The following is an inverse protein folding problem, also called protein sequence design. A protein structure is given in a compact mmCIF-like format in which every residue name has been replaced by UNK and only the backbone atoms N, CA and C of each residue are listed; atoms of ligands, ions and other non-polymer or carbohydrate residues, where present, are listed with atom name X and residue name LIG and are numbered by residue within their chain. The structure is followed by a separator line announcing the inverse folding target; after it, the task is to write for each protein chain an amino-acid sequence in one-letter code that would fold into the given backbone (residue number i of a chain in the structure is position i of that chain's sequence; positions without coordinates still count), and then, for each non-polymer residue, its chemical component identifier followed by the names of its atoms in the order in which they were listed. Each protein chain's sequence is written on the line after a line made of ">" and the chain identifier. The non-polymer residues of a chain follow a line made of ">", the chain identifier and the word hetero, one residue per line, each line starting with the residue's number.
data_IF_749164548122
#
_entry.id   IF_749164548122
#
_cell.length_a   1.000
_cell.length_b   1.000
_cell.length_c   1.000
_cell.angle_alpha   90.00
_cell.angle_beta   90.00
_cell.angle_gamma   90.00
#
_symmetry.space_group_name_H-M   'P 1'
#
loop_
_entity.id
_entity.type
_entity.pdbx_description
1 polymer ?
#
# COMPACT_ATOMS: atom_id res chain seq x y z
N UNK A 1 -29.18 -0.06 -7.33
CA UNK A 1 -28.18 -0.18 -8.27
C UNK A 1 -26.71 -0.67 -7.36
N UNK A 2 -26.08 0.44 -6.34
CA UNK A 2 -24.99 -0.15 -5.55
C UNK A 2 -24.57 -1.06 -5.16
N UNK A 3 -25.65 -2.57 -4.75
CA UNK A 3 -26.07 -3.73 -4.30
C UNK A 3 -25.28 -5.02 -5.40
N UNK A 4 -25.25 -4.63 -6.56
CA UNK A 4 -25.39 -5.22 -7.27
C UNK A 4 -24.18 -5.00 -8.30
N UNK A 5 -23.07 -4.42 -7.67
CA UNK A 5 -22.13 -4.41 -8.38
C UNK A 5 -20.79 -4.91 -7.16
N UNK A 6 -21.21 -4.36 -6.21
CA UNK A 6 -20.69 -5.17 -5.00
C UNK A 6 -20.52 -7.00 -4.53
N UNK A 7 -22.25 -7.51 -4.64
CA UNK A 7 -22.39 -8.84 -5.42
C UNK A 7 -21.82 -9.80 -6.69
N UNK A 8 -21.23 -8.81 -7.32
CA UNK A 8 -20.86 -9.07 -9.09
C UNK A 8 -19.43 -9.07 -8.31
N UNK A 9 -18.76 -8.26 -7.88
CA UNK A 9 -17.20 -8.33 -7.79
C UNK A 9 -16.75 -9.24 -6.53
N UNK A 10 -17.68 -9.76 -5.44
CA UNK A 10 -18.28 -11.01 -4.28
C UNK A 10 -17.92 -12.32 -5.29
N UNK A 11 -18.95 -12.85 -5.99
CA UNK A 11 -19.27 -13.54 -7.16
C UNK A 11 -17.76 -13.97 -7.89
N UNK A 12 -17.24 -12.80 -8.32
CA UNK A 12 -15.88 -12.87 -9.67
C UNK A 12 -14.70 -13.01 -8.18
N UNK A 13 -14.52 -12.50 -7.02
CA UNK A 13 -13.63 -13.01 -6.29
C UNK A 13 -14.15 -14.82 -6.19
N UNK A 14 -15.07 -14.94 -5.66
CA UNK A 14 -15.24 -16.53 -5.36
C UNK A 14 -15.02 -17.37 -6.17
N UNK A 15 -15.32 -17.62 -7.33
CA UNK A 15 -14.54 -17.74 -8.49
C UNK A 15 -13.36 -17.80 -9.00
N UNK A 16 -12.44 -16.82 -8.85
CA UNK A 16 -11.09 -17.08 -8.74
C UNK A 16 -10.83 -18.04 -7.40
N UNK A 17 -11.13 -17.42 -6.14
CA UNK A 17 -10.65 -18.24 -4.82
C UNK A 17 -11.11 -19.94 -4.91
N UNK A 18 -11.53 -20.64 -5.64
CA UNK A 18 -11.88 -21.58 -6.04
C UNK A 18 -10.49 -22.28 -6.51
N UNK A 19 -9.56 -21.89 -6.66
CA UNK A 19 -8.13 -22.21 -7.21
C UNK A 19 -7.71 -22.97 -6.18
N UNK A 20 -7.69 -24.38 -6.07
CA UNK A 20 -7.51 -25.11 -4.77
C UNK A 20 -5.94 -24.82 -4.25
N UNK A 21 -5.74 -24.98 -2.71
CA UNK A 21 -4.64 -24.57 -2.43
C UNK A 21 -3.08 -25.41 -3.18
N UNK A 22 -3.68 -26.34 -4.09
CA UNK A 22 -2.50 -27.12 -5.13
C UNK A 22 -2.43 -26.42 -6.18
N UNK A 23 -3.22 -25.66 -6.83
CA UNK A 23 -3.61 -24.90 -8.12
C UNK A 23 -2.56 -23.37 -7.33
N UNK A 24 -2.68 -22.82 -6.24
CA UNK A 24 -2.01 -21.71 -5.61
C UNK A 24 -0.62 -21.95 -5.75
N UNK A 25 0.10 -23.25 -5.11
CA UNK A 25 1.26 -23.53 -4.69
C UNK A 25 1.98 -23.85 -6.22
N UNK A 26 0.72 -24.73 -7.38
CA UNK A 26 1.46 -25.03 -8.59
C UNK A 26 1.50 -23.78 -9.12
N UNK A 27 0.90 -23.29 -9.07
CA UNK A 27 1.24 -21.43 -9.83
C UNK A 27 2.34 -20.53 -8.89
N UNK A 28 2.86 -21.02 -7.97
CA UNK A 28 3.73 -20.50 -7.35
C UNK A 28 5.28 -20.55 -7.37
N UNK A 29 4.72 -22.55 -7.33
CA UNK A 29 5.78 -23.00 -7.97
C UNK A 29 6.91 -22.90 -9.63
N UNK A 30 5.77 -22.65 -9.94
CA UNK A 30 6.18 -22.33 -11.85
C UNK A 30 6.69 -20.82 -11.94
N UNK A 31 5.89 -19.81 -11.42
CA UNK A 31 6.04 -18.38 -11.81
C UNK A 31 7.23 -17.88 -10.63
N UNK A 32 7.22 -18.81 -9.18
CA UNK A 32 8.49 -17.78 -8.64
C UNK A 32 9.97 -18.21 -9.33
N UNK A 33 10.41 -19.46 -9.87
CA UNK A 33 11.52 -19.80 -10.42
C UNK A 33 11.61 -18.97 -12.48
N UNK A 34 10.34 -19.17 -12.42
CA UNK A 34 10.67 -18.09 -13.73
C UNK A 34 10.93 -16.52 -13.78
N UNK A 35 10.10 -15.91 -13.15
CA UNK A 35 10.62 -14.65 -12.33
C UNK A 35 11.83 -14.29 -11.98
N UNK A 36 12.73 -15.71 -11.12
CA UNK A 36 13.78 -15.74 -10.73
C UNK A 36 14.84 -15.61 -11.54
N UNK A 37 14.56 -16.71 -12.99
CA UNK A 37 15.31 -16.73 -13.83
C UNK A 37 14.93 -15.38 -14.89
N UNK A 38 13.78 -14.86 -15.43
CA UNK A 38 13.73 -13.52 -15.95
C UNK A 38 14.70 -12.84 -15.51
N UNK A 39 14.36 -12.51 -14.02
CA UNK A 39 15.27 -11.28 -13.36
C UNK A 39 16.81 -11.54 -13.32
N UNK A 40 17.67 -13.38 -13.72
CA UNK A 40 19.08 -13.19 -13.58
C UNK A 40 19.08 -13.41 -14.84
N UNK A 41 18.71 -13.60 -15.75
CA UNK A 41 18.67 -13.52 -17.27
C UNK A 41 18.69 -12.27 -17.40
N UNK A 42 17.97 -10.97 -16.95
CA UNK A 42 17.71 -9.82 -17.34
C UNK A 42 19.07 -9.06 -16.80
N UNK A 43 19.58 -9.47 -15.14
CA UNK A 43 20.79 -9.02 -15.12
C UNK A 43 21.99 -9.62 -15.31
N UNK A 44 22.32 -10.81 -16.02
CA UNK A 44 23.37 -11.16 -16.65
C UNK A 44 23.82 -10.68 -17.97
N UNK A 45 22.42 -10.11 -18.63
CA UNK A 45 22.15 -9.76 -19.50
C UNK A 45 22.80 -8.31 -19.95
N UNK A 46 22.39 -7.14 -18.27
CA UNK A 46 22.84 -6.24 -18.12
C UNK A 46 24.04 -5.71 -17.87
N UNK A 47 24.51 -6.61 -16.84
CA UNK A 47 26.21 -6.75 -16.64
C UNK A 47 27.36 -7.30 -17.96
N UNK A 48 26.99 -8.32 -18.67
CA UNK A 48 27.44 -8.69 -19.76
C UNK A 48 27.68 -6.69 -21.47
N UNK A 49 26.48 -6.11 -20.54
CA UNK A 49 26.57 -4.45 -21.58
C UNK A 49 26.89 -3.50 -20.81
N UNK A 50 27.71 -4.11 -18.93
CA UNK A 50 28.33 -3.25 -18.22
C UNK A 50 29.74 -2.37 -18.66
N UNK A 51 30.18 -3.80 -19.70
CA UNK A 51 31.96 -3.26 -20.28
C UNK A 51 31.99 -2.06 -21.61
N UNK A 52 30.51 -1.83 -21.77
CA UNK A 52 30.26 -0.98 -22.92
C UNK A 52 29.98 0.40 -22.40
N UNK A 53 30.76 1.76 -22.70
CA UNK A 53 30.70 2.74 -22.47
C UNK A 53 29.41 3.43 -21.90
N UNK A 54 29.39 4.15 -21.13
CA UNK A 54 28.24 4.69 -20.80
C UNK A 54 26.88 4.95 -21.96
N UNK A 55 26.00 4.76 -22.29
CA UNK A 55 25.53 5.94 -23.14
C UNK A 55 25.37 6.86 -23.21
N UNK A 56 25.80 8.14 -23.89
CA UNK A 56 25.56 9.51 -23.84
C UNK A 56 23.98 9.70 -24.12
N UNK A 57 23.58 10.36 -22.96
CA UNK A 57 21.67 10.88 -22.62
C UNK A 57 21.89 12.19 -23.82
N UNK A 58 21.09 12.27 -24.82
CA UNK A 58 21.04 13.59 -25.11
C UNK A 58 20.39 14.64 -24.41
N UNK A 59 19.41 14.27 -23.45
CA UNK A 59 18.56 15.01 -22.84
C UNK A 59 19.01 14.44 -21.59
N UNK A 60 18.91 15.52 -20.37
CA UNK A 60 18.74 15.82 -19.17
C UNK A 60 17.85 14.67 -18.26
N UNK A 61 18.20 14.03 -17.23
CA UNK A 61 17.57 13.18 -16.53
C UNK A 61 15.72 14.02 -16.05
N UNK A 62 15.45 14.92 -15.92
CA UNK A 62 14.34 15.77 -15.45
C UNK A 62 13.61 15.94 -17.00
N UNK A 63 14.20 15.93 -17.92
CA UNK A 63 13.73 15.77 -19.22
C UNK A 63 13.09 15.07 -19.59
N UNK A 64 13.75 13.54 -19.20
CA UNK A 64 13.10 12.74 -19.93
C UNK A 64 12.00 11.96 -18.74
N UNK A 65 12.16 12.51 -17.50
CA UNK A 65 11.07 12.36 -16.43
C UNK A 65 10.05 13.28 -16.34
N UNK A 66 9.88 14.75 -17.40
CA UNK A 66 8.62 15.51 -17.28
C UNK A 66 7.73 14.99 -18.43
N UNK A 67 8.76 14.19 -19.81
CA UNK A 67 8.50 13.70 -21.13
C UNK A 67 7.43 12.28 -20.24
N UNK A 68 7.82 11.20 -19.87
CA UNK A 68 7.52 10.00 -19.55
C UNK A 68 6.07 10.27 -18.39
N UNK A 69 6.48 10.90 -17.69
CA UNK A 69 5.36 11.74 -16.55
C UNK A 69 4.32 12.42 -17.36
N UNK A 70 4.51 13.26 -18.12
CA UNK A 70 3.34 13.78 -19.26
C UNK A 70 2.74 12.78 -19.66
N UNK A 71 3.12 11.91 -20.47
CA UNK A 71 2.53 10.50 -21.32
C UNK A 71 1.73 9.83 -20.19
N UNK A 72 2.20 9.30 -19.33
CA UNK A 72 1.53 8.49 -18.29
C UNK A 72 0.10 9.63 -17.81
N UNK A 73 0.44 11.19 -17.24
CA UNK A 73 -0.62 11.64 -16.97
C UNK A 73 -1.38 11.76 -17.30
N UNK A 74 -1.65 12.21 -19.26
CA UNK A 74 -2.03 12.72 -19.72
C UNK A 74 -2.84 11.33 -20.29
N UNK A 75 -2.69 9.79 -20.45
CA UNK A 75 -3.20 9.02 -20.72
C UNK A 75 -3.92 8.16 -19.38
N UNK A 76 -3.66 9.09 -17.90
CA UNK A 76 -4.17 8.66 -16.98
C UNK A 76 -5.48 9.54 -17.12
N UNK A 77 -5.66 10.78 -17.37
CA UNK A 77 -6.43 11.53 -17.35
C UNK A 77 -7.92 11.25 -18.15
N UNK A 78 -7.16 10.96 -19.85
CA UNK A 78 -8.10 10.86 -20.66
C UNK A 78 -9.28 9.36 -20.01
N UNK A 79 -8.15 8.35 -19.39
CA UNK A 79 -9.08 7.29 -18.75
C UNK A 79 -10.17 7.88 -17.84
N UNK A 80 -9.46 8.60 -16.91
CA UNK A 80 -10.76 9.72 -15.67
C UNK A 80 -11.63 9.94 -16.35
N UNK A 81 -11.35 10.80 -17.54
CA UNK A 81 -12.32 11.56 -18.05
C UNK A 81 -13.63 10.20 -18.63
N UNK A 82 -13.34 9.45 -19.09
CA UNK A 82 -13.94 7.88 -19.43
C UNK A 82 -14.44 7.51 -18.41
N UNK A 83 -13.68 7.34 -17.28
CA UNK A 83 -14.66 6.54 -16.19
C UNK A 83 -15.00 7.64 -14.80
N UNK A 84 -15.28 8.70 -15.20
CA UNK A 84 -15.55 10.09 -14.63
C UNK A 84 -16.84 10.22 -12.87
N UNK A 85 -16.41 10.00 -12.25
CA UNK A 85 -15.48 10.71 -11.52
C UNK A 85 -14.23 9.80 -11.31
N UNK A 86 -13.88 8.98 -11.59
CA UNK A 86 -13.33 7.61 -10.88
C UNK A 86 -13.32 6.96 -9.86
N UNK A 87 -13.13 5.99 -9.22
CA UNK A 87 -13.73 5.00 -8.19
C UNK A 87 -13.59 5.34 -7.03
N UNK A 88 -14.88 5.30 -6.18
CA UNK A 88 -15.07 5.60 -4.81
C UNK A 88 -14.57 4.23 -4.08
N UNK A 89 -13.63 4.52 -3.22
CA UNK A 89 -12.97 3.55 -2.34
C UNK A 89 -13.42 3.12 -0.78
N UNK A 90 -14.21 2.31 -0.20
CA UNK A 90 -14.76 2.44 1.16
C UNK A 90 -14.43 2.89 2.38
N UNK A 91 -13.09 3.05 2.10
CA UNK A 91 -12.19 3.07 3.26
C UNK A 91 -12.22 4.73 3.22
N UNK A 92 -12.43 5.62 2.26
CA UNK A 92 -12.69 6.97 2.31
C UNK A 92 -13.69 7.41 3.14
N UNK A 93 -15.23 6.32 2.57
CA UNK A 93 -16.48 6.63 3.36
C UNK A 93 -16.31 6.87 4.84
N UNK A 94 -15.52 6.35 5.27
CA UNK A 94 -15.11 6.24 6.97
C UNK A 94 -14.24 7.47 7.07
N UNK A 95 -13.46 7.49 6.15
CA UNK A 95 -12.47 9.02 6.53
C UNK A 95 -12.95 10.12 6.19
N UNK A 96 -13.99 10.58 5.61
CA UNK A 96 -14.12 11.85 4.46
C UNK A 96 -15.35 12.63 5.40
N UNK A 97 -16.45 11.74 6.59
CA UNK A 97 -17.22 12.47 7.64
C UNK A 97 -15.92 12.80 8.74
N UNK A 98 -14.69 12.77 9.33
CA UNK A 98 -14.19 13.19 10.13
C UNK A 98 -13.39 14.45 9.51
N UNK A 99 -13.58 14.97 8.43
CA UNK A 99 -13.09 16.25 7.71
C UNK A 99 -14.33 17.20 7.42
N UNK A 100 -15.30 16.57 7.15
CA UNK A 100 -16.77 17.28 6.47
C UNK A 100 -17.56 17.59 7.36
N UNK A 101 -17.40 17.07 8.92
CA UNK A 101 -19.02 17.04 9.79
C UNK A 101 -17.54 16.94 11.32
N UNK A 102 -17.78 18.54 11.74
CA UNK A 102 -16.72 18.82 13.10
C UNK A 102 -17.40 17.77 14.41
N UNK A 103 -18.33 17.61 13.94
CA UNK A 103 -19.29 16.38 15.12
C UNK A 103 -18.55 15.13 15.07
N UNK A 104 -17.88 14.66 14.29
CA UNK A 104 -17.03 13.87 13.80
C UNK A 104 -15.89 13.30 14.06
N UNK A 105 -15.26 12.73 15.05
CA UNK A 105 -14.08 12.66 15.72
C UNK A 105 -13.06 11.81 15.03
N UNK A 106 -11.62 12.50 15.05
CA UNK A 106 -10.88 12.28 14.32
C UNK A 106 -10.79 10.90 14.88
N UNK A 107 -10.43 9.45 14.36
CA UNK A 107 -9.63 8.39 14.28
C UNK A 107 -8.41 7.83 13.73
N UNK A 108 -7.31 7.42 14.69
CA UNK A 108 -6.25 6.68 13.61
C UNK A 108 -6.58 4.88 13.19
N UNK A 109 -8.05 5.15 12.39
CA UNK A 109 -8.18 3.72 12.17
C UNK A 109 -8.13 3.73 11.10
N UNK A 110 -7.99 4.43 10.12
CA UNK A 110 -6.98 4.87 8.62
C UNK A 110 -5.94 5.59 9.17
N UNK A 111 -4.96 5.64 8.02
CA UNK A 111 -3.71 6.51 8.59
C UNK A 111 -4.21 7.87 8.36
N UNK A 112 -3.79 8.79 9.44
CA UNK A 112 -4.58 10.04 9.46
C UNK A 112 -3.55 11.10 8.54
N UNK A 113 -2.64 10.91 8.20
CA UNK A 113 -2.03 11.67 6.49
C UNK A 113 -2.84 11.21 5.34
N UNK A 114 -3.46 10.06 5.17
CA UNK A 114 -4.53 9.89 4.44
C UNK A 114 -5.79 10.62 4.40
N UNK A 115 -6.08 10.48 5.79
CA UNK A 115 -7.44 11.25 5.91
C UNK A 115 -7.64 12.81 5.85
N UNK A 116 -6.48 13.23 6.23
CA UNK A 116 -5.84 14.84 5.91
C UNK A 116 -6.11 15.41 4.55
N UNK A 117 -5.14 15.05 3.99
CA UNK A 117 -4.59 14.94 2.73
C UNK A 117 -5.76 14.80 1.34
N UNK A 118 -6.02 13.37 1.62
CA UNK A 118 -7.21 13.21 0.70
C UNK A 118 -8.37 13.40 0.78
N UNK A 119 -9.27 13.35 2.23
CA UNK A 119 -10.41 14.12 2.66
C UNK A 119 -10.74 15.74 2.28
N UNK A 120 -9.46 16.03 3.05
CA UNK A 120 -9.05 17.71 2.40
C UNK A 120 -9.38 17.95 1.11
N UNK A 121 -8.57 17.17 -0.34
CA UNK A 121 -8.88 17.16 -1.43
C UNK A 121 -10.24 17.38 -1.58
N UNK A 122 -10.75 15.99 -1.60
CA UNK A 122 -12.36 15.87 -1.73
C UNK A 122 -13.13 17.16 -1.17
N UNK A 123 -13.09 17.51 0.03
CA UNK A 123 -13.47 18.70 0.38
C UNK A 123 -13.72 19.88 0.02
N UNK A 124 -12.12 20.19 -0.43
CA UNK A 124 -12.07 21.30 -1.31
C UNK A 124 -12.68 21.62 -2.95
N UNK A 125 -12.71 20.34 -3.34
CA UNK A 125 -13.59 19.92 -4.51
C UNK A 125 -14.85 19.99 -4.53
N UNK A 126 -15.41 19.38 -3.14
CA UNK A 126 -16.75 19.69 -2.73
C UNK A 126 -17.80 20.87 -2.69
N UNK A 127 -16.90 21.77 -2.53
CA UNK A 127 -17.27 23.31 -1.87
C UNK A 127 -16.95 24.12 -3.23
N UNK A 128 -16.13 23.69 -4.16
CA UNK A 128 -14.98 24.30 -5.71
C UNK A 128 -16.45 24.64 -6.64
N UNK A 129 -17.46 23.31 -7.00
CA UNK A 129 -18.62 23.20 -7.30
C UNK A 129 -19.75 22.66 -7.08
N UNK A 130 -19.89 23.89 -6.04
CA UNK A 130 -21.96 23.81 -5.49
C UNK A 130 -21.65 23.10 -4.59
N UNK A 131 -21.07 22.17 -3.59
CA UNK A 131 -21.82 20.99 -3.45
C UNK A 131 -21.78 20.09 -3.95
N UNK A 132 -20.62 19.63 -4.67
CA UNK A 132 -20.71 18.25 -5.60
C UNK A 132 -19.61 17.65 -5.18
N UNK A 133 -19.95 16.29 -4.34
CA UNK A 133 -18.93 15.25 -3.91
C UNK A 133 -18.50 14.93 -5.48
N UNK A 134 -19.03 14.39 -6.27
CA UNK A 134 -18.34 13.60 -7.64
C UNK A 134 -17.07 14.67 -7.90
N UNK A 135 -17.03 15.92 -8.02
CA UNK A 135 -16.34 16.68 -8.52
C UNK A 135 -14.93 16.70 -7.62
N UNK A 136 -15.54 16.66 -5.86
CA UNK A 136 -14.46 16.18 -4.90
C UNK A 136 -13.79 15.02 -5.12
N UNK A 137 -14.43 13.66 -5.36
CA UNK A 137 -13.59 12.64 -5.80
C UNK A 137 -12.89 12.92 -7.32
N UNK A 138 -13.35 13.61 -8.04
CA UNK A 138 -13.00 13.85 -9.18
C UNK A 138 -11.45 14.58 -8.94
N UNK A 139 -10.93 15.72 -8.57
CA UNK A 139 -10.39 16.24 -8.00
C UNK A 139 -9.07 15.60 -7.43
N UNK A 140 -9.51 14.62 -6.52
CA UNK A 140 -8.70 13.53 -5.35
C UNK A 140 -8.08 13.07 -6.40
N UNK A 141 -9.03 12.26 -7.58
CA UNK A 141 -8.05 11.94 -8.71
C UNK A 141 -7.15 11.99 -9.31
N UNK A 142 -7.61 13.36 -10.01
CA UNK A 142 -6.31 14.18 -10.67
C UNK A 142 -4.90 14.33 -10.04
N UNK A 143 -5.35 14.57 -8.68
CA UNK A 143 -4.05 14.97 -7.76
C UNK A 143 -3.26 13.20 -7.74
N UNK A 144 -3.77 12.51 -7.33
CA UNK A 144 -3.32 11.26 -7.00
C UNK A 144 -2.64 10.56 -8.19
N UNK A 145 -3.43 10.66 -9.58
CA UNK A 145 -2.85 10.54 -10.37
C UNK A 145 -1.57 11.04 -10.75
N UNK A 146 -1.21 12.53 -10.71
CA UNK A 146 -0.05 12.82 -11.14
C UNK A 146 0.80 12.65 -9.87
N UNK A 147 0.59 12.20 -8.76
CA UNK A 147 1.65 11.53 -7.77
C UNK A 147 2.10 10.61 -8.46
N UNK A 148 1.10 9.19 -9.19
CA UNK A 148 1.70 8.15 -9.26
C UNK A 148 2.16 8.22 -10.31
N UNK A 149 1.91 9.02 -11.83
CA UNK A 149 2.57 9.26 -13.15
C UNK A 149 4.06 10.10 -12.54
N UNK A 150 3.76 10.82 -11.78
CA UNK A 150 5.80 10.98 -11.30
C UNK A 150 6.45 10.10 -10.80
N UNK A 151 6.01 9.41 -9.91
CA UNK A 151 7.07 7.91 -9.88
C UNK A 151 6.99 7.22 -10.13
N UNK A 152 6.13 6.49 -11.14
CA UNK A 152 6.18 6.09 -11.92
C UNK A 152 7.33 6.04 -13.33
N UNK A 153 7.20 7.43 -13.76
CA UNK A 153 7.74 7.96 -14.83
C UNK A 153 9.50 7.84 -14.15
N UNK A 154 9.80 8.45 -12.90
CA UNK A 154 10.91 8.12 -12.08
C UNK A 154 11.63 6.58 -12.37
N UNK A 155 10.65 5.65 -12.22
CA UNK A 155 11.64 4.12 -11.97
C UNK A 155 11.77 3.61 -13.93
N UNK A 156 10.83 4.73 -14.76
CA UNK A 156 10.93 3.82 -16.44
C UNK A 156 11.97 4.91 -16.64
N UNK A 157 12.47 6.63 -16.13
CA UNK A 157 13.97 6.84 -16.42
C UNK A 157 15.08 6.06 -15.37
N UNK A 158 14.41 6.00 -14.54
CA UNK A 158 15.53 5.11 -13.68
C UNK A 158 16.41 4.17 -14.16
N UNK A 159 15.29 3.13 -15.20
CA UNK A 159 15.54 1.79 -15.71
C UNK A 159 16.36 2.10 -17.15
N UNK A 160 15.56 3.21 -17.55
CA UNK A 160 16.44 3.80 -18.76
C UNK A 160 17.78 3.99 -18.74
N UNK A 161 18.15 4.95 -17.97
CA UNK A 161 19.46 5.27 -17.40
C UNK A 161 20.28 4.05 -16.77
N UNK A 162 19.84 3.02 -15.99
CA UNK A 162 20.85 2.16 -15.69
C UNK A 162 21.00 1.06 -16.92
N UNK A 163 19.88 0.70 -18.07
CA UNK A 163 20.20 0.12 -18.91
C UNK A 163 20.68 0.38 -20.41
N UNK A 164 20.44 1.19 -20.69
CA UNK A 164 20.63 2.42 -21.66
C UNK A 164 19.30 1.69 -22.65
N UNK A 165 18.84 0.97 -22.33
CA UNK A 165 17.66 -0.05 -23.09
C UNK A 165 16.31 0.92 -23.62
N UNK A 166 16.17 1.42 -24.72
CA UNK A 166 14.99 2.59 -24.34
C UNK A 166 13.55 1.50 -25.02
N UNK A 167 13.67 -0.25 -25.15
CA UNK A 167 12.82 -0.98 -25.56
C UNK A 167 12.08 -1.24 -24.00
N UNK A 168 12.72 -1.48 -22.92
CA UNK A 168 12.97 -1.53 -21.75
C UNK A 168 11.89 -0.70 -21.08
N UNK A 169 12.70 0.68 -21.43
CA UNK A 169 12.22 1.73 -20.63
C UNK A 169 9.97 2.00 -21.12
N UNK A 170 9.96 2.03 -22.70
CA UNK A 170 8.86 1.48 -23.56
C UNK A 170 8.15 0.50 -22.62
N UNK A 171 8.40 -0.55 -22.48
CA UNK A 171 7.95 -1.40 -22.00
C UNK A 171 7.00 -1.06 -20.36
N UNK A 172 8.32 -1.03 -20.22
CA UNK A 172 8.35 -0.01 -18.54
C UNK A 172 6.93 0.86 -18.58
N UNK A 173 6.90 2.01 -19.33
CA UNK A 173 5.98 2.85 -19.70
C UNK A 173 4.55 2.32 -19.75
N UNK A 174 4.40 1.52 -20.78
CA UNK A 174 3.22 0.88 -21.21
C UNK A 174 2.57 -0.29 -20.01
N UNK A 175 3.83 -1.22 -19.17
CA UNK A 175 3.12 -1.62 -18.48
C UNK A 175 2.03 -0.47 -17.34
N UNK A 176 2.92 0.38 -16.61
CA UNK A 176 2.24 1.52 -16.10
C UNK A 176 0.74 2.14 -16.40
N UNK A 177 0.32 2.23 -17.61
CA UNK A 177 -0.57 2.56 -19.02
C UNK A 177 -1.53 1.39 -18.82
N UNK A 178 -1.12 0.43 -19.30
CA UNK A 178 -2.46 -0.80 -19.30
C UNK A 178 -2.34 -1.76 -18.57
N UNK A 179 -1.37 -2.01 -17.54
CA UNK A 179 -1.68 -2.91 -16.36
C UNK A 179 -2.69 -2.80 -15.46
N UNK A 180 -4.12 -3.02 -15.99
CA UNK A 180 -5.74 -3.04 -15.27
C UNK A 180 -5.36 -2.51 -13.77
N UNK A 181 -4.52 -3.09 -12.80
CA UNK A 181 -4.68 -3.14 -11.27
C UNK A 181 -3.96 -1.88 -10.97
N UNK A 182 -3.10 -1.54 -11.70
CA UNK A 182 -2.23 0.00 -11.62
C UNK A 182 -2.85 1.23 -12.01
N UNK A 183 -3.86 1.32 -13.08
CA UNK A 183 -4.75 2.33 -13.55
C UNK A 183 -6.01 2.16 -12.90
N UNK A 184 -6.90 1.31 -12.67
CA UNK A 184 -7.56 1.08 -11.79
C UNK A 184 -7.89 1.63 -10.27
N UNK A 185 -6.40 1.36 -9.55
CA UNK A 185 -6.06 1.86 -8.19
C UNK A 185 -5.72 3.14 -8.35
N UNK A 186 -5.17 3.76 -9.30
CA UNK A 186 -4.71 4.78 -9.61
C UNK A 186 -5.73 6.27 -9.81
N UNK A 187 -7.01 5.45 -10.45
CA UNK A 187 -8.21 6.60 -9.86
C UNK A 187 -9.33 6.29 -9.09
N UNK A 188 -8.98 5.50 -8.06
CA UNK A 188 -9.60 5.26 -7.01
C UNK A 188 -9.18 6.08 -5.73
N UNK A 189 -10.38 6.34 -4.92
CA UNK A 189 -9.27 6.70 -3.88
C UNK A 189 -9.16 6.23 -2.63
N UNK A 190 -7.64 5.58 -2.50
CA UNK A 190 -7.52 4.84 -2.12
C UNK A 190 -6.17 5.40 -1.79
N UNK A 191 -5.14 5.21 -0.37
CA UNK A 191 -4.28 5.34 -0.26
C UNK A 191 -3.58 4.43 -0.59
N UNK A 192 -3.36 3.43 -0.75
CA UNK A 192 -2.44 1.67 -1.06
C UNK A 192 -1.27 2.26 -2.44
N UNK A 193 -2.16 2.60 -3.53
CA UNK A 193 -0.99 3.11 -4.55
C UNK A 193 -0.25 4.38 -4.58
N UNK A 194 -0.80 5.35 -4.01
CA UNK A 194 0.09 6.41 -3.73
C UNK A 194 1.14 6.28 -2.42
N UNK A 195 0.75 5.10 -1.79
CA UNK A 195 1.65 4.67 -0.79
C UNK A 195 3.10 3.96 -1.18
N UNK A 196 2.49 2.94 -2.59
CA UNK A 196 3.60 2.11 -3.19
C UNK A 196 3.88 2.38 -4.44
N UNK A 197 3.46 3.54 -4.77
CA UNK A 197 4.53 4.75 -5.75
C UNK A 197 5.40 5.57 -4.77
N UNK A 198 5.28 5.88 -3.36
CA UNK A 198 6.58 6.40 -2.72
C UNK A 198 7.49 5.33 -2.85
N UNK A 199 7.19 4.44 -2.13
CA UNK A 199 7.84 2.95 -1.90
C UNK A 199 8.57 2.77 -2.53
N UNK A 200 8.18 2.17 -4.14
CA UNK A 200 8.75 2.05 -5.64
C UNK A 200 9.90 3.22 -5.65
N UNK A 201 10.00 4.13 -5.57
CA UNK A 201 10.79 5.33 -5.51
C UNK A 201 11.76 5.38 -4.55
N UNK A 202 11.45 5.00 -3.32
CA UNK A 202 12.36 5.02 -2.24
C UNK A 202 13.68 3.77 -2.36
N UNK A 203 12.47 2.44 -2.73
CA UNK A 203 13.01 1.09 -3.08
C UNK A 203 14.04 1.13 -4.21
N UNK A 204 14.33 2.62 -5.18
CA UNK A 204 15.00 2.69 -6.16
C UNK A 204 16.30 3.65 -5.80
N UNK A 205 15.93 4.96 -4.87
CA UNK A 205 16.78 5.31 -3.99
C UNK A 205 17.95 5.05 -3.47
N UNK A 206 17.51 3.84 -2.20
CA UNK A 206 18.11 3.06 -1.43
C UNK A 206 18.91 2.15 -2.41
N UNK A 207 18.18 1.24 -3.37
CA UNK A 207 19.49 0.61 -4.53
C UNK A 207 20.49 1.49 -5.46
N UNK A 208 20.50 2.40 -5.27
CA UNK A 208 21.07 3.79 -5.76
C UNK A 208 22.34 4.39 -5.12
N UNK A 209 21.70 4.21 -3.71
CA UNK A 209 22.71 4.67 -2.63
C UNK A 209 23.82 3.55 -2.14
N UNK A 210 23.09 2.26 -2.05
CA UNK A 210 23.86 1.06 -1.86
C UNK A 210 25.23 0.74 -3.09
N UNK A 211 24.47 1.00 -4.50
CA UNK A 211 25.51 1.02 -5.31
C UNK A 211 26.42 1.64 -5.53
N UNK A 212 26.08 3.21 -5.04
CA UNK A 212 27.43 4.20 -5.51
C UNK A 212 28.23 3.56 -3.79
N UNK A 213 27.74 3.24 -2.76
CA UNK A 213 28.65 3.15 -1.72
C UNK A 213 29.37 1.92 -1.88
N UNK A 214 29.18 1.36 -2.69
CA UNK A 214 29.50 -0.36 -3.17
C UNK A 214 30.79 0.12 -4.02
N UNK A 215 30.45 0.82 -4.60
CA UNK A 215 31.48 1.91 -5.87
C UNK A 215 32.66 2.85 -5.35
N UNK A 216 32.53 2.72 -3.76
CA UNK A 216 33.16 3.73 -3.36
C UNK A 216 32.88 5.12 -3.37
N UNK A 217 31.91 4.92 -3.65
CA UNK A 217 31.23 6.69 -4.16
C UNK A 217 30.23 7.22 -2.86
N UNK A 218 30.22 8.89 -2.17
CA UNK A 218 29.68 9.23 -1.30
C UNK A 218 28.36 9.44 -1.80
N UNK A 219 26.84 9.15 -0.85
CA UNK A 219 26.26 9.66 -1.57
C UNK A 219 25.72 11.06 -1.11
N UNK A 220 24.75 11.79 -1.48
CA UNK A 220 24.78 13.29 -1.12
C UNK A 220 23.53 13.15 0.19
N UNK A 221 23.75 14.31 1.18
CA UNK A 221 22.91 14.76 2.14
C UNK A 221 21.47 14.77 1.45
N UNK A 222 21.14 15.61 0.31
CA UNK A 222 20.39 15.45 -0.59
C UNK A 222 19.54 14.32 -0.65
N UNK A 223 20.33 12.93 -1.72
CA UNK A 223 20.06 11.71 -1.64
C UNK A 223 18.77 11.12 -0.33
N UNK A 224 19.77 10.91 1.00
CA UNK A 224 19.43 10.36 1.66
C UNK A 224 18.22 11.18 2.59
N UNK A 225 17.82 12.22 2.38
CA UNK A 225 16.90 13.23 2.87
C UNK A 225 15.28 12.82 1.68
N UNK A 226 15.74 12.75 0.62
CA UNK A 226 14.57 12.40 -0.39
C UNK A 226 14.30 10.96 -0.20
N UNK A 227 15.08 10.24 -0.12
CA UNK A 227 14.61 8.53 0.65
C UNK A 227 14.02 8.15 1.42
N UNK A 228 14.45 9.61 2.87
CA UNK A 228 13.99 9.17 3.92
C UNK A 228 12.66 9.83 4.06
N UNK A 229 12.74 11.05 3.51
CA UNK A 229 10.79 11.68 3.22
C UNK A 229 10.14 10.70 2.21
N UNK A 230 10.40 9.87 1.14
CA UNK A 230 9.61 9.11 0.46
C UNK A 230 9.15 7.77 1.46
N UNK A 231 10.31 7.18 2.10
CA UNK A 231 9.94 6.14 3.13
C UNK A 231 9.02 6.79 3.98
N UNK A 232 9.20 7.85 4.68
CA UNK A 232 8.26 8.32 5.98
C UNK A 232 6.82 8.91 5.33
N UNK A 233 6.50 9.47 4.05
CA UNK A 233 5.48 9.23 3.37
C UNK A 233 4.70 7.93 3.22
N UNK A 234 5.71 7.30 2.53
CA UNK A 234 4.57 5.50 2.54
C UNK A 234 4.63 4.97 4.02
N UNK A 235 5.43 5.18 5.10
CA UNK A 235 4.60 4.67 6.20
C UNK A 235 3.51 5.39 6.65
N UNK A 236 3.78 6.48 6.54
CA UNK A 236 2.47 7.18 7.36
C UNK A 236 1.37 6.94 6.38
N UNK A 237 1.16 6.55 5.00
CA UNK A 237 0.19 6.26 4.61
C UNK A 237 -0.30 4.95 4.36
N UNK A 238 0.98 3.82 4.87
CA UNK A 238 0.35 2.52 5.33
C UNK A 238 1.08 2.37 6.69
N UNK A 239 0.83 2.42 7.89
CA UNK A 239 1.25 2.19 9.09
C UNK A 239 2.11 0.80 9.00
N UNK A 240 1.73 -0.04 8.37
CA UNK A 240 2.30 -1.58 8.35
C UNK A 240 3.41 -1.78 7.72
N UNK A 241 4.22 -0.88 6.62
CA UNK A 241 5.32 -0.36 6.59
C UNK A 241 6.73 -0.76 7.17
N UNK A 242 6.28 -0.17 8.51
CA UNK A 242 7.24 0.38 9.41
C UNK A 242 7.92 -0.70 10.38
N UNK A 243 6.92 -1.99 10.30
CA UNK A 243 7.22 -3.54 10.49
C UNK A 243 8.56 -3.73 9.50
N UNK A 244 8.83 -3.68 8.33
CA UNK A 244 9.36 -4.31 7.78
C UNK A 244 10.88 -3.56 7.36
N UNK A 245 10.76 -2.29 8.08
CA UNK A 245 12.14 -1.14 8.12
C UNK A 245 12.95 -1.99 9.57
N UNK A 246 12.94 -2.65 10.35
CA UNK A 246 13.95 -3.19 10.82
C UNK A 246 14.84 -4.58 9.92
N UNK A 247 14.12 -5.15 9.16
CA UNK A 247 14.65 -6.23 8.52
C UNK A 247 15.15 -5.91 7.39
N UNK A 248 14.69 -4.47 6.91
CA UNK A 248 15.41 -3.90 5.44
C UNK A 248 16.82 -3.18 5.86
N UNK A 249 16.52 -2.49 6.99
CA UNK A 249 17.74 -1.82 7.91
C UNK A 249 18.89 -3.19 8.11
N UNK A 250 18.47 -4.37 8.68
CA UNK A 250 19.50 -5.22 8.76
C UNK A 250 20.42 -5.92 7.95
N UNK A 251 18.95 -6.32 6.79
CA UNK A 251 20.13 -6.09 5.23
C UNK A 251 20.99 -5.73 5.00
N UNK A 252 20.13 -4.28 5.02
CA UNK A 252 20.92 -3.08 3.70
C UNK A 252 22.50 -2.61 4.77
N UNK A 253 22.91 -2.99 6.04
CA UNK A 253 23.72 -2.84 6.97
C UNK A 253 24.46 -3.70 6.64
N UNK A 254 24.27 -5.45 6.42
CA UNK A 254 25.36 -6.28 6.22
C UNK A 254 25.43 -6.03 4.45
N UNK A 255 25.19 -5.15 3.54
CA UNK A 255 25.01 -5.44 2.65
C UNK A 255 26.63 -4.51 1.56
N UNK A 256 27.06 -3.44 3.35
CA UNK A 256 28.13 -2.90 2.93
C UNK A 256 28.55 -2.29 4.03
N UNK A 257 29.68 -2.29 4.04
CA UNK A 257 30.59 -1.82 5.40
C UNK A 257 31.00 -0.26 5.37
N UNK A 258 30.52 0.26 3.98
CA UNK A 258 30.96 1.60 3.66
C UNK A 258 30.12 2.62 4.20
N UNK A 259 30.70 3.43 5.43
CA UNK A 259 29.91 4.46 6.56
C UNK A 259 28.54 3.94 6.99
N UNK A 260 29.33 2.52 7.27
CA UNK A 260 28.26 2.20 8.39
C UNK A 260 27.21 2.91 9.62
N UNK A 261 28.26 4.03 10.11
CA UNK A 261 27.32 4.74 11.07
C UNK A 261 26.24 5.42 10.58
N UNK A 262 26.83 5.85 9.66
CA UNK A 262 25.86 7.02 9.03
C UNK A 262 24.46 6.01 8.26
N UNK A 263 24.44 4.74 7.76
CA UNK A 263 23.49 4.11 7.50
C UNK A 263 22.87 3.27 8.63
N UNK A 264 23.42 3.38 9.62
CA UNK A 264 22.55 2.82 10.60
C UNK A 264 21.70 3.92 11.44
N UNK A 265 22.59 5.26 11.31
CA UNK A 265 22.00 6.48 11.90
C UNK A 265 20.37 6.65 11.07
N UNK A 266 20.88 6.71 9.70
CA UNK A 266 19.76 6.71 8.98
C UNK A 266 18.65 5.70 9.14
N UNK A 267 18.64 4.22 9.74
CA UNK A 267 17.59 3.52 9.67
C UNK A 267 16.98 3.40 10.82
N UNK A 268 17.89 4.16 11.85
CA UNK A 268 17.09 4.65 13.05
C UNK A 268 16.47 5.34 13.06
N UNK A 269 16.69 6.84 12.12
CA UNK A 269 15.77 7.56 11.71
C UNK A 269 14.67 7.51 11.39
N UNK A 270 14.53 6.34 10.12
CA UNK A 270 13.50 5.56 9.64
C UNK A 270 12.98 5.09 10.26
N UNK A 271 13.05 4.04 11.49
CA UNK A 271 12.21 3.51 12.01
C UNK A 271 11.51 4.41 12.84
N UNK A 272 12.32 5.48 13.45
CA UNK A 272 11.40 6.10 14.48
C UNK A 272 10.73 7.40 14.14
N UNK A 273 10.63 7.97 12.91
CA UNK A 273 10.21 9.08 13.11
C UNK A 273 8.84 8.99 12.20
N UNK A 274 8.58 7.48 11.59
CA UNK A 274 7.11 7.43 11.19
C UNK A 274 6.49 7.34 12.42
N UNK A 275 6.84 6.95 13.57
CA UNK A 275 6.08 6.92 14.76
C UNK A 275 5.81 7.94 15.45
N UNK A 276 6.86 8.90 15.49
CA UNK A 276 6.84 10.21 16.18
C UNK A 276 5.69 11.41 15.48
N UNK A 277 6.00 10.89 13.99
CA UNK A 277 5.13 12.09 13.12
C UNK A 277 3.79 11.65 13.12
N UNK A 278 3.34 10.09 12.79
CA UNK A 278 1.82 9.56 13.43
C UNK A 278 1.59 9.93 14.32
N UNK A 279 2.26 10.40 15.91
CA UNK A 279 1.67 10.37 17.25
C UNK A 279 1.55 11.97 16.94
N UNK A 280 2.64 12.42 16.70
CA UNK A 280 2.32 14.31 16.18
C UNK A 280 1.10 14.50 15.76
N UNK A 281 0.64 13.91 14.63
CA UNK A 281 -0.57 14.24 13.71
C UNK A 281 -1.50 13.58 14.60
N UNK A 282 -1.70 12.21 15.30
CA UNK A 282 -2.85 12.24 16.32
C UNK A 282 -3.25 13.53 17.39
N UNK A 283 -1.93 13.85 17.97
CA UNK A 283 -2.33 14.28 19.32
C UNK A 283 -2.52 16.55 18.58
N UNK A 284 -2.17 16.35 17.01
CA UNK A 284 -2.15 17.88 16.73
C UNK A 284 -3.69 17.96 16.02
N UNK A 285 -4.88 16.69 15.50
CA UNK A 285 -6.07 16.53 15.28
C UNK A 285 -7.20 15.98 16.45
N UNK A 286 -6.51 15.97 17.81
CA UNK A 286 -7.17 14.97 18.90
C UNK A 286 -7.52 13.59 18.40
N UNK A 287 -6.91 12.86 17.75
CA UNK A 287 -7.49 11.69 17.19
C UNK A 287 -7.36 10.43 18.18
N UNK A 288 -8.25 9.95 18.32
CA UNK A 288 -8.50 8.38 19.34
C UNK A 288 -7.73 7.29 18.37
N UNK A 289 -7.36 6.71 19.11
CA UNK A 289 -5.84 4.90 18.63
C UNK A 289 -7.00 4.44 17.63
N UNK A 290 -6.59 3.58 16.70
CA UNK A 290 -7.26 2.69 16.09
C UNK A 290 -7.80 1.63 17.14
N UNK A 291 -8.79 0.71 16.47
CA UNK A 291 -9.43 0.14 17.40
C UNK A 291 -8.56 -1.52 17.55
N UNK A 292 -8.76 -2.36 18.55
CA UNK A 292 -7.50 -3.40 18.44
C UNK A 292 -8.41 -4.52 18.15
N UNK A 293 -9.60 -4.79 17.35
CA UNK A 293 -10.25 -5.52 16.63
C UNK A 293 -9.46 -6.08 15.39
N UNK A 294 -8.93 -4.86 14.81
CA UNK A 294 -8.28 -5.34 13.80
C UNK A 294 -6.78 -6.02 13.54
N UNK A 295 -6.09 -5.91 14.84
CA UNK A 295 -5.13 -6.89 15.26
C UNK A 295 -5.73 -8.22 14.95
N UNK A 296 -6.92 -8.60 15.59
CA UNK A 296 -7.62 -9.93 15.85
C UNK A 296 -7.94 -10.23 14.77
N UNK A 297 -8.40 -9.44 13.94
CA UNK A 297 -9.65 -10.26 12.45
C UNK A 297 -9.06 -11.45 12.12
N UNK A 298 -7.74 -11.86 11.92
CA UNK A 298 -7.18 -12.95 11.51
C UNK A 298 -7.52 -14.15 12.27
N UNK A 299 -7.72 -13.91 13.82
CA UNK A 299 -7.30 -14.94 15.06
C UNK A 299 -9.05 -15.27 15.04
N UNK A 300 -10.31 -13.77 15.16
CA UNK A 300 -11.36 -14.25 14.78
C UNK A 300 -12.24 -15.00 13.49
N UNK A 301 -11.25 -14.78 12.60
CA UNK A 301 -11.90 -15.14 11.42
C UNK A 301 -11.85 -17.08 11.63
N UNK A 302 -10.41 -17.21 12.32
CA UNK A 302 -9.77 -18.62 12.13
C UNK A 302 -10.36 -19.39 13.24
N UNK A 303 -10.47 -19.02 14.70
CA UNK A 303 -11.82 -19.40 15.26
C UNK A 303 -12.98 -19.20 14.56
N UNK A 304 -13.76 -18.64 13.84
CA UNK A 304 -15.30 -19.06 13.27
C UNK A 304 -14.97 -19.92 12.53
N UNK A 305 -14.14 -20.04 11.68
CA UNK A 305 -13.89 -21.34 10.65
C UNK A 305 -14.15 -22.51 11.51
N UNK A 306 -13.23 -22.65 12.54
CA UNK A 306 -13.67 -24.00 13.35
C UNK A 306 -14.35 -23.93 13.51
N UNK A 307 -15.06 -22.94 13.97
CA UNK A 307 -16.63 -23.40 14.62
C UNK A 307 -17.61 -23.55 13.61
N UNK A 308 -17.59 -22.99 12.59
CA UNK A 308 -18.38 -23.34 11.20
C UNK A 308 -18.37 -24.63 10.49
N UNK A 309 -16.72 -25.10 10.23
CA UNK A 309 -16.49 -26.55 10.10
C UNK A 309 -16.36 -27.57 10.88
N UNK A 310 -16.40 -27.52 12.21
CA UNK A 310 -16.52 -28.58 12.99
C UNK A 310 -17.48 -28.43 14.30
N UNK A 311 -18.35 -27.59 14.27
CA UNK A 311 -19.50 -27.01 15.20
C UNK A 311 -18.52 -27.48 16.46
N UNK A 312 -19.31 -27.29 17.77
CA UNK A 312 -19.16 -27.00 18.88
C UNK A 312 -17.72 -27.87 19.51
N UNK A 313 -18.46 -29.39 18.89
CA UNK A 313 -17.21 -30.49 19.22
C UNK A 313 -16.01 -30.16 19.25
N UNK A 314 -15.34 -29.06 18.73
CA UNK A 314 -13.76 -28.88 18.43
C UNK A 314 -13.78 -28.21 19.47
N UNK A 315 -14.51 -27.53 20.43
CA UNK A 315 -14.12 -27.09 21.16
C UNK A 315 -14.33 -27.31 22.73
N UNK A 316 -13.87 -27.22 24.04
CA UNK A 316 -14.19 -27.85 25.29
C UNK A 316 -15.31 -26.82 25.90
N UNK A 317 -15.97 -27.60 26.87
CA UNK A 317 -16.94 -26.75 27.34
C UNK A 317 -17.06 -25.10 27.93
N UNK A 318 -15.43 -25.34 28.74
CA UNK A 318 -14.86 -23.85 28.90
C UNK A 318 -14.51 -22.67 28.02
N UNK A 319 -14.30 -23.07 27.16
CA UNK A 319 -14.08 -22.43 25.55
C UNK A 319 -14.83 -21.76 25.06
N UNK A 320 -16.14 -22.76 24.67
CA UNK A 320 -17.37 -22.22 24.19
C UNK A 320 -18.20 -21.30 25.15
N UNK A 321 -18.15 -21.40 26.38
CA UNK A 321 -18.39 -20.29 27.48
C UNK A 321 -17.81 -19.25 27.22
N UNK A 322 -16.46 -18.86 27.10
CA UNK A 322 -15.89 -18.00 27.01
C UNK A 322 -16.38 -17.67 25.44
N UNK A 323 -16.48 -18.76 24.84
CA UNK A 323 -16.50 -17.78 22.99
C UNK A 323 -17.93 -17.14 23.54
N UNK A 324 -18.63 -17.72 23.62
CA UNK A 324 -20.45 -16.74 23.79
C UNK A 324 -20.19 -15.94 24.74
N UNK A 325 -19.28 -15.17 25.40
CA UNK A 325 -18.89 -14.25 25.49
C UNK A 325 -18.55 -12.85 25.14
N UNK A 326 -17.84 -13.97 23.72
CA UNK A 326 -16.90 -12.63 22.67
C UNK A 326 -18.20 -12.92 21.55
N UNK A 327 -18.77 -13.68 20.80
CA UNK A 327 -20.03 -13.05 20.67
C UNK A 327 -21.05 -14.48 20.40
N UNK A 328 -22.00 -13.93 19.80
CA UNK A 328 -22.67 -14.84 19.82
C UNK A 328 -23.48 -15.57 18.69
N UNK A 329 -24.41 -16.96 19.64
CA UNK A 329 -24.07 -17.52 18.67
C UNK A 329 -24.49 -17.66 16.77
N UNK A 330 -25.68 -16.95 17.16
CA UNK A 330 -26.36 -16.75 15.61
C UNK A 330 -25.15 -15.75 15.00
N UNK A 331 -24.59 -15.14 15.62
CA UNK A 331 -23.33 -14.18 14.64
C UNK A 331 -22.42 -14.96 13.60
N UNK A 332 -21.89 -16.38 14.19
CA UNK A 332 -21.17 -17.59 13.15
C UNK A 332 -21.71 -17.78 11.87
N UNK A 333 -23.22 -17.65 11.62
CA UNK A 333 -23.41 -17.43 10.29
C UNK A 333 -23.22 -16.26 9.30
N UNK A 334 -22.55 -14.91 9.81
CA UNK A 334 -21.58 -14.15 9.27
C UNK A 334 -20.23 -14.52 8.36
N UNK A 335 -19.80 -15.47 9.04
CA UNK A 335 -18.68 -16.30 8.76
C UNK A 335 -18.32 -16.40 7.24
N UNK A 336 -17.76 -15.22 6.79
CA UNK A 336 -17.01 -15.60 5.26
C UNK A 336 -15.10 -16.24 5.08
N UNK A 337 -14.76 -17.34 4.60
CA UNK A 337 -13.86 -17.51 4.17
C UNK A 337 -13.09 -16.65 3.80
N UNK A 338 -13.23 -15.62 2.78
CA UNK A 338 -12.62 -14.79 2.01
C UNK A 338 -12.02 -13.49 2.65
N UNK A 339 -13.39 -12.72 3.41
CA UNK A 339 -13.64 -11.87 4.08
C UNK A 339 -13.91 -12.10 5.50
N UNK A 340 -12.55 -11.16 6.13
CA UNK A 340 -12.56 -10.97 7.66
C UNK A 340 -13.31 -10.37 8.49
N UNK A 341 -13.84 -9.55 8.08
CA UNK A 341 -14.61 -8.09 8.08
C UNK A 341 -15.68 -8.56 8.67
N UNK A 342 -16.22 -9.08 7.95
CA UNK A 342 -18.38 -10.08 8.56
C UNK A 342 -18.09 -10.33 9.59
N UNK A 343 -17.28 -11.83 10.01
CA UNK A 343 -17.22 -12.33 11.47
C UNK A 343 -16.05 -10.93 12.36
N UNK A 344 -15.54 -10.56 11.98
CA UNK A 344 -14.68 -9.52 12.87
C UNK A 344 -16.02 -8.25 13.46
N UNK A 345 -17.23 -7.78 12.62
CA UNK A 345 -18.11 -6.83 13.30
C UNK A 345 -18.79 -7.66 14.05
N UNK A 346 -18.95 -8.57 14.29
CA UNK A 346 -19.91 -9.44 15.52
C UNK A 346 -18.71 -9.71 16.64
N UNK A 347 -17.58 -10.15 16.51
CA UNK A 347 -17.01 -9.55 17.51
C UNK A 347 -16.01 -7.99 18.30
N UNK A 348 -16.34 -7.33 17.55
CA UNK A 348 -15.74 -5.87 17.82
C UNK A 348 -16.96 -5.62 19.14
N UNK A 349 -18.58 -6.04 18.57
CA UNK A 349 -19.71 -5.54 19.58
C UNK A 349 -19.08 -5.53 21.21
N UNK A 350 -18.35 -7.09 21.33
CA UNK A 350 -17.66 -7.23 22.73
C UNK A 350 -16.21 -7.20 22.96
N UNK A 351 -15.94 -6.17 22.52
CA UNK A 351 -14.65 -6.03 22.16
C UNK A 351 -13.99 -5.58 23.78
N UNK A 352 -14.57 -5.11 24.23
CA UNK A 352 -14.08 -5.02 26.05
C UNK A 352 -14.01 -6.35 26.92
N UNK A 353 -14.78 -6.82 26.55
CA UNK A 353 -14.59 -8.49 27.25
C UNK A 353 -13.73 -8.96 26.61
N UNK A 354 -13.05 -9.03 25.29
CA UNK A 354 -11.97 -9.80 24.84
C UNK A 354 -10.76 -9.02 25.48
N UNK A 355 -10.57 -7.70 25.49
CA UNK A 355 -9.48 -6.63 25.69
C UNK A 355 -9.25 -7.05 26.95
N UNK A 356 -10.36 -7.37 28.20
CA UNK A 356 -9.91 -7.48 29.51
C UNK A 356 -9.33 -8.94 29.77
N UNK A 357 -9.75 -9.80 28.99
CA UNK A 357 -8.72 -11.13 29.11
C UNK A 357 -8.24 -11.37 28.14
N UNK A 358 -7.17 -11.12 27.46
CA UNK A 358 -6.37 -11.61 26.14
C UNK A 358 -5.91 -12.61 26.52
N UNK A 359 -5.63 -12.69 27.84
CA UNK A 359 -4.47 -14.32 27.29
C UNK A 359 -5.08 -15.61 27.21
N UNK A 360 -6.54 -15.44 27.68
CA UNK A 360 -7.79 -16.48 26.95
C UNK A 360 -8.63 -16.27 25.44
N UNK A 361 -8.70 -14.91 25.24
CA UNK A 361 -8.86 -15.02 24.08
C UNK A 361 -8.23 -15.18 23.01
N UNK A 362 -6.84 -15.40 23.00
CA UNK A 362 -5.62 -15.97 22.52
C UNK A 362 -5.30 -17.31 22.23
#
# INVERSE_FOLDING_TARGET
>A
MKYDTFLLQAQIWRKIGHLSHAGCLLAFAVLFPFFTWLLHFSYTRLERRRGKEKPEFAWKSWQQWLLAGGILYGCYLLLLIACYPGFYNYDIGNQLPQIMYPEVPFTAHHPLLHTIVGGGIITIGYHLRSVDLTFGVFLYNVVQMAVCASCFSYAVVFLYRKTGNRILAVLSELFYILCPPVVMFAMSTTKDVTCYAFLLVAVLKIYQIYADLNAQKFPTVRQWITTGILLCLACLLRNNIVYVLPFAAAFAVFCTSCRRKQQILFWIVMILAPFVLNKGLMAAVDAAPGSAAEALSVPFQQIARVYVDKGEAAFTQEELDYLYTCINKEDFAMYDPVIADAIKTAFWRHLDVIMADKGKAI
#
